data_IF_200126329934
#
_entry.id   IF_200126329934
#
_cell.length_a   1.000
_cell.length_b   1.000
_cell.length_c   1.000
_cell.angle_alpha   90.00
_cell.angle_beta   90.00
_cell.angle_gamma   90.00
#
_symmetry.space_group_name_H-M   'P 1'
#
loop_
_entity.id
_entity.type
_entity.pdbx_description
1 polymer ?
#
# COMPACT_ATOMS: atom_id res chain seq x y z
N UNK A 1 30.39 3.36 -3.77
CA UNK A 1 29.63 4.24 -2.44
C UNK A 1 28.64 3.63 -2.25
N UNK A 2 29.06 2.24 -1.43
CA UNK A 2 27.55 1.68 -0.69
C UNK A 2 26.56 2.77 0.21
N UNK A 3 25.68 3.01 -0.51
CA UNK A 3 24.48 3.37 0.42
C UNK A 3 24.12 3.52 1.72
N UNK A 4 24.27 3.63 2.68
CA UNK A 4 24.09 2.83 4.12
C UNK A 4 22.33 3.27 4.64
N UNK A 5 21.64 2.46 4.15
CA UNK A 5 20.47 2.10 4.09
C UNK A 5 19.68 1.59 5.22
N UNK A 6 20.58 1.84 6.28
CA UNK A 6 20.08 1.43 7.91
C UNK A 6 20.64 2.24 8.68
N UNK A 7 19.85 2.64 9.89
CA UNK A 7 20.23 2.90 11.02
C UNK A 7 20.39 1.98 11.78
N UNK A 8 21.37 1.46 12.71
CA UNK A 8 21.39 0.41 14.30
C UNK A 8 20.75 1.24 15.11
N UNK A 9 19.63 1.25 15.20
CA UNK A 9 19.08 1.91 16.93
C UNK A 9 20.01 1.29 18.27
N UNK A 10 20.22 2.07 19.27
CA UNK A 10 20.96 1.51 20.14
C UNK A 10 20.14 0.17 20.63
N UNK A 11 19.25 -0.45 20.69
CA UNK A 11 18.38 -1.30 20.53
C UNK A 11 18.61 -2.96 19.88
N UNK A 12 19.76 -2.49 18.69
CA UNK A 12 20.50 -3.31 17.66
C UNK A 12 19.17 -3.56 16.61
N UNK A 13 18.28 -2.75 16.42
CA UNK A 13 17.22 -2.89 15.45
C UNK A 13 17.64 -2.22 14.05
N UNK A 14 17.61 -3.13 12.92
CA UNK A 14 17.98 -1.83 11.67
C UNK A 14 16.40 -1.46 11.63
N UNK A 15 16.78 0.07 11.50
CA UNK A 15 15.68 0.94 10.85
C UNK A 15 16.11 1.21 9.18
N UNK A 16 15.70 1.00 8.05
CA UNK A 16 15.44 1.59 6.79
C UNK A 16 15.12 3.03 6.92
N UNK A 17 16.33 3.52 6.42
CA UNK A 17 16.46 5.68 6.69
C UNK A 17 15.52 5.64 5.06
N UNK A 18 15.78 4.86 3.99
CA UNK A 18 14.99 5.08 3.37
C UNK A 18 13.42 4.80 2.69
N UNK A 19 12.80 4.87 3.86
CA UNK A 19 11.14 4.72 3.63
C UNK A 19 10.97 6.16 2.71
N UNK A 20 11.00 5.98 1.10
CA UNK A 20 10.71 7.53 0.45
C UNK A 20 9.56 7.94 0.48
N UNK A 21 9.26 9.30 -0.13
CA UNK A 21 8.05 10.29 0.14
C UNK A 21 7.31 9.30 -1.05
N UNK A 22 8.04 8.40 -2.05
CA UNK A 22 7.61 8.17 -2.95
C UNK A 22 6.73 6.67 -2.23
N UNK A 23 7.66 5.91 -2.03
CA UNK A 23 6.90 4.63 -1.01
C UNK A 23 5.11 4.80 -0.13
N UNK A 24 5.53 5.72 0.23
CA UNK A 24 4.15 6.26 0.53
C UNK A 24 3.06 6.70 -0.40
N UNK A 25 3.38 7.79 -1.36
CA UNK A 25 2.89 7.93 -2.37
C UNK A 25 1.75 7.04 -3.02
N UNK A 26 3.00 5.95 -3.58
CA UNK A 26 2.49 4.79 -4.12
C UNK A 26 1.79 3.47 -3.40
N UNK A 27 1.96 3.37 -2.02
CA UNK A 27 0.98 2.62 -1.10
C UNK A 27 -0.40 3.28 -0.62
N UNK A 28 -0.38 4.77 -1.11
CA UNK A 28 -1.69 5.33 -1.31
C UNK A 28 -2.33 4.98 -2.81
N UNK A 29 -1.60 5.64 -3.54
CA UNK A 29 -2.51 5.90 -4.94
C UNK A 29 -2.77 4.24 -5.51
N UNK A 30 -1.85 3.26 -5.14
CA UNK A 30 -1.86 2.40 -6.15
C UNK A 30 -3.72 1.55 -5.51
N UNK A 31 -3.93 1.35 -4.30
CA UNK A 31 -5.22 1.18 -3.78
C UNK A 31 -6.50 1.89 -4.17
N UNK A 32 -5.67 3.18 -4.36
CA UNK A 32 -7.37 4.18 -4.41
C UNK A 32 -7.37 3.52 -6.20
N UNK A 33 -6.76 3.77 -6.93
CA UNK A 33 -6.91 3.10 -8.74
C UNK A 33 -7.19 1.55 -8.40
N UNK A 34 -7.03 0.66 -7.72
CA UNK A 34 -7.61 -0.63 -7.82
C UNK A 34 -9.47 -0.70 -7.02
N UNK A 35 -9.39 0.91 -6.35
CA UNK A 35 -11.10 0.85 -5.93
C UNK A 35 -11.87 1.33 -7.44
N UNK A 36 -11.13 2.47 -8.01
CA UNK A 36 -11.77 2.90 -9.17
C UNK A 36 -11.96 2.02 -10.35
N UNK A 37 -11.04 1.29 -10.82
CA UNK A 37 -11.10 0.15 -11.80
C UNK A 37 -11.95 -0.71 -11.15
N UNK A 38 -12.26 -1.03 -10.17
CA UNK A 38 -12.84 -2.20 -9.52
C UNK A 38 -14.44 -1.86 -10.00
N UNK A 39 -14.68 -0.53 -9.25
CA UNK A 39 -16.33 -0.15 -9.51
C UNK A 39 -16.65 0.45 -11.02
N UNK A 40 -15.52 1.19 -11.52
CA UNK A 40 -16.16 0.86 -13.36
C UNK A 40 -16.26 -0.53 -13.69
N UNK A 41 -15.33 -1.58 -13.38
CA UNK A 41 -15.62 -2.81 -13.98
C UNK A 41 -17.45 -2.93 -13.32
N UNK A 42 -17.78 -3.03 -12.00
CA UNK A 42 -19.09 -3.16 -11.68
C UNK A 42 -20.34 -2.66 -12.60
N UNK A 43 -19.62 -1.42 -12.41
CA UNK A 43 -21.00 -0.63 -12.88
C UNK A 43 -20.97 -0.62 -14.62
N UNK A 44 -19.89 -0.65 -15.22
CA UNK A 44 -19.90 -0.33 -16.87
C UNK A 44 -19.39 -1.51 -17.43
N UNK A 45 -19.04 -2.42 -16.94
CA UNK A 45 -19.04 -4.32 -17.87
C UNK A 45 -19.81 -4.91 -17.59
N UNK A 46 -20.75 -5.25 -16.30
CA UNK A 46 -21.65 -5.73 -15.93
C UNK A 46 -20.86 -7.24 -15.05
N UNK A 47 -19.88 -6.86 -14.75
CA UNK A 47 -18.30 -7.95 -14.52
C UNK A 47 -18.53 -8.38 -12.53
N UNK A 48 -19.72 -7.89 -12.17
CA UNK A 48 -20.21 -7.56 -10.90
C UNK A 48 -19.33 -8.27 -9.71
N UNK A 49 -18.40 -9.58 -10.14
CA UNK A 49 -17.94 -10.39 -9.47
C UNK A 49 -16.86 -10.12 -9.67
N UNK A 50 -16.14 -10.04 -10.71
CA UNK A 50 -14.85 -9.34 -10.77
C UNK A 50 -14.33 -8.31 -10.52
N UNK A 51 -15.21 -6.58 -10.45
CA UNK A 51 -14.77 -5.87 -9.78
C UNK A 51 -15.17 -5.82 -8.29
N UNK A 52 -15.89 -6.66 -7.84
CA UNK A 52 -16.05 -6.88 -6.35
C UNK A 52 -15.00 -7.68 -5.43
N UNK A 53 -14.55 -8.26 -6.65
CA UNK A 53 -12.80 -8.98 -6.10
C UNK A 53 -11.86 -7.47 -5.77
N UNK A 54 -11.78 -7.36 -7.24
CA UNK A 54 -11.00 -6.26 -7.05
C UNK A 54 -11.05 -5.15 -6.28
N UNK A 55 -12.24 -4.69 -5.92
CA UNK A 55 -12.45 -3.69 -5.01
C UNK A 55 -12.12 -3.92 -3.38
N UNK A 56 -12.52 -5.45 -2.89
CA UNK A 56 -11.98 -6.23 -1.93
C UNK A 56 -10.48 -6.40 -1.29
N UNK A 57 -9.83 -6.55 -2.70
CA UNK A 57 -8.11 -6.45 -2.66
C UNK A 57 -7.74 -5.15 -2.38
N UNK A 58 -8.45 -4.21 -2.77
CA UNK A 58 -7.66 -3.00 -2.89
C UNK A 58 -7.86 -2.14 -1.58
N UNK A 59 -8.97 -2.83 -1.29
CA UNK A 59 -9.90 -2.50 0.75
C UNK A 59 -8.57 -3.06 1.18
N UNK A 60 -8.43 -4.15 1.13
CA UNK A 60 -7.62 -5.21 1.97
C UNK A 60 -6.00 -4.63 1.93
N UNK A 61 -5.32 -4.55 0.79
CA UNK A 61 -4.47 -3.65 0.72
C UNK A 61 -4.18 -2.45 1.32
N UNK A 62 -5.20 -1.73 1.56
CA UNK A 62 -5.03 -0.12 2.18
C UNK A 62 -5.17 -0.52 3.83
N UNK A 63 -5.62 -1.65 4.01
CA UNK A 63 -6.19 -1.78 5.60
C UNK A 63 -4.63 -2.15 5.87
N UNK A 64 -3.90 -2.62 5.34
CA UNK A 64 -2.30 -3.70 6.00
C UNK A 64 -1.75 -2.43 5.89
N UNK A 65 -1.75 -1.24 4.65
CA UNK A 65 -0.54 -0.68 4.59
C UNK A 65 -1.04 0.49 5.80
N UNK A 66 -2.35 0.82 6.18
CA UNK A 66 -3.03 1.57 7.36
C UNK A 66 -2.36 1.15 8.48
N UNK A 67 -2.50 -0.07 8.46
CA UNK A 67 -2.13 -1.25 9.87
C UNK A 67 -0.66 -1.02 10.00
N UNK A 68 -0.09 -1.74 9.28
CA UNK A 68 1.43 -1.27 9.49
C UNK A 68 2.27 0.09 9.71
N UNK A 69 1.63 1.27 8.87
CA UNK A 69 2.00 2.36 8.97
C UNK A 69 1.24 2.99 10.66
N UNK A 70 0.14 2.01 11.18
CA UNK A 70 -0.34 2.71 12.51
C UNK A 70 0.92 1.67 13.67
N UNK A 71 1.38 0.87 13.25
CA UNK A 71 2.41 0.01 14.19
C UNK A 71 3.81 -0.01 14.21
N UNK A 72 3.89 1.16 13.29
CA UNK A 72 4.82 1.59 13.06
C UNK A 72 5.74 2.92 13.61
N UNK A 73 5.12 3.06 14.38
CA UNK A 73 5.00 4.88 15.02
C UNK A 73 5.01 4.26 16.66
#
# INVERSE_FOLDING_TARGET
MDAQLFEILPSGRKRYLNVTAVDIIVSLLLPFWGIVIGFLAVIFKGEKKRGMIMMLIAYAVMFVVVFLSSVGR
#
